data_IF_867632790523
#
_entry.id   IF_867632790523
#
_cell.length_a   1.000
_cell.length_b   1.000
_cell.length_c   1.000
_cell.angle_alpha   90.00
_cell.angle_beta   90.00
_cell.angle_gamma   90.00
#
_symmetry.space_group_name_H-M   'P 1'
#
loop_
_entity.id
_entity.type
_entity.pdbx_description
1 polymer ?
#
# COMPACT_ATOMS: atom_id res chain seq x y z
N UNK A 1 31.30 19.42 25.98
CA UNK A 1 29.62 20.10 25.81
C UNK A 1 29.53 19.97 24.41
N UNK A 2 29.08 19.53 23.45
CA UNK A 2 28.14 18.31 23.57
C UNK A 2 26.89 19.12 23.81
N UNK A 3 25.93 18.99 22.57
CA UNK A 3 24.68 18.91 22.44
C UNK A 3 24.18 20.39 21.61
N UNK A 4 22.92 19.57 20.97
CA UNK A 4 22.21 20.94 20.24
C UNK A 4 22.00 21.28 18.75
N UNK A 5 22.55 20.92 17.75
CA UNK A 5 22.51 20.88 16.47
C UNK A 5 21.19 19.60 15.59
N UNK A 6 20.56 19.11 16.07
CA UNK A 6 19.42 18.38 15.83
C UNK A 6 17.76 18.29 15.71
N UNK A 7 17.06 19.84 15.42
CA UNK A 7 15.66 19.59 15.58
C UNK A 7 15.05 21.07 14.51
N UNK A 8 15.62 20.03 13.25
CA UNK A 8 15.17 21.18 12.07
C UNK A 8 14.88 20.53 11.02
N UNK A 9 13.87 19.74 11.06
CA UNK A 9 12.78 19.35 10.07
C UNK A 9 11.10 19.36 10.30
N UNK A 10 10.89 19.95 11.12
CA UNK A 10 9.00 20.02 11.54
C UNK A 10 8.96 20.77 10.88
N UNK A 11 7.93 21.76 10.33
CA UNK A 11 7.06 22.41 9.96
C UNK A 11 7.52 22.91 8.82
N UNK A 12 6.70 22.37 7.38
CA UNK A 12 5.95 23.25 6.38
C UNK A 12 5.17 22.50 5.48
N UNK A 13 3.67 22.58 6.15
CA UNK A 13 2.61 22.29 5.66
C UNK A 13 2.01 23.19 5.66
N UNK A 14 1.68 24.88 6.05
CA UNK A 14 0.57 25.56 6.40
C UNK A 14 -0.12 25.84 5.07
N UNK A 15 -1.35 25.60 5.24
CA UNK A 15 -2.81 25.92 4.56
C UNK A 15 -2.76 27.25 5.10
N UNK A 16 -2.33 27.85 4.54
CA UNK A 16 -3.02 29.85 4.68
C UNK A 16 -4.42 30.37 5.55
N UNK A 17 -4.63 31.02 5.78
CA UNK A 17 -6.22 31.34 6.37
C UNK A 17 -6.31 32.19 5.04
N UNK A 18 -7.91 31.94 4.70
CA UNK A 18 -8.63 32.87 3.78
C UNK A 18 -9.16 34.09 4.55
N UNK A 19 -8.20 35.03 3.97
CA UNK A 19 -8.60 36.54 5.02
C UNK A 19 -9.89 37.02 4.97
N UNK A 20 -10.72 36.94 6.31
CA UNK A 20 -12.00 37.33 6.17
C UNK A 20 -13.05 36.90 6.87
N UNK A 21 -12.60 35.40 7.36
CA UNK A 21 -13.88 34.76 8.56
C UNK A 21 -13.70 34.72 9.54
N UNK A 22 -13.96 35.45 10.36
CA UNK A 22 -13.69 35.05 11.96
C UNK A 22 -14.89 34.49 12.15
N UNK A 23 -15.52 33.07 12.74
CA UNK A 23 -16.78 32.38 13.44
C UNK A 23 -16.19 32.44 14.55
N UNK A 24 -16.86 32.33 15.76
CA UNK A 24 -16.72 32.39 17.20
C UNK A 24 -17.00 31.04 17.20
N UNK A 25 -16.33 30.14 17.77
CA UNK A 25 -16.21 28.93 18.73
C UNK A 25 -17.43 29.04 19.46
N UNK A 26 -18.09 28.29 19.06
CA UNK A 26 -19.25 28.07 20.30
C UNK A 26 -19.43 26.48 20.30
N UNK A 27 -18.76 25.98 21.71
CA UNK A 27 -19.29 24.74 22.31
C UNK A 27 -20.01 24.19 21.96
N UNK A 28 -20.99 22.92 21.38
CA UNK A 28 -22.17 22.32 22.21
C UNK A 28 -21.97 21.90 23.69
N UNK A 29 -22.89 22.58 24.03
CA UNK A 29 -23.63 21.30 25.71
C UNK A 29 -23.94 20.25 25.15
N UNK A 30 -23.07 19.51 26.41
CA UNK A 30 -23.16 18.16 26.64
C UNK A 30 -24.91 17.47 26.69
N UNK A 31 -25.63 16.61 25.70
CA UNK A 31 -26.72 15.89 25.94
C UNK A 31 -26.15 14.60 25.20
N UNK A 32 -26.05 13.71 25.94
CA UNK A 32 -25.82 11.95 26.25
C UNK A 32 -27.29 11.44 25.36
N UNK A 33 -26.83 10.63 24.51
CA UNK A 33 -28.18 9.73 24.10
C UNK A 33 -28.52 8.56 25.25
N UNK A 34 -29.68 7.51 25.18
CA UNK A 34 -30.11 7.20 25.82
C UNK A 34 -29.24 5.64 25.98
N UNK A 35 -28.47 5.10 26.78
CA UNK A 35 -28.39 3.78 26.47
C UNK A 35 -29.26 2.29 26.48
N UNK A 36 -29.39 1.29 25.27
CA UNK A 36 -30.37 0.38 25.68
C UNK A 36 -29.69 -1.19 26.16
N UNK A 37 -29.87 -1.27 27.19
CA UNK A 37 -29.43 -2.79 28.34
C UNK A 37 -30.60 -3.43 27.52
N UNK A 38 -30.09 -4.58 26.82
CA UNK A 38 -31.27 -6.16 26.68
C UNK A 38 -30.39 -6.97 27.83
N UNK A 39 -31.74 -7.76 28.37
CA UNK A 39 -31.24 -8.18 29.92
C UNK A 39 -31.44 -10.06 29.15
N UNK A 40 -30.47 -10.71 29.81
CA UNK A 40 -30.60 -12.40 29.40
C UNK A 40 -32.09 -12.35 30.90
N UNK A 41 -33.04 -13.06 30.45
CA UNK A 41 -33.56 -14.01 31.80
C UNK A 41 -32.97 -15.20 31.95
N UNK A 42 -31.98 -15.33 33.48
CA UNK A 42 -32.05 -16.94 34.05
C UNK A 42 -33.50 -17.13 34.73
N UNK A 43 -34.09 -18.58 34.75
CA UNK A 43 -34.61 -19.30 35.26
C UNK A 43 -35.55 -18.83 36.32
N UNK A 44 -37.01 -19.72 36.00
CA UNK A 44 -37.48 -20.62 37.39
C UNK A 44 -38.19 -21.88 36.55
N UNK A 45 -37.75 -22.28 38.23
CA UNK A 45 -38.76 -24.51 37.82
C UNK A 45 -40.50 -24.07 38.23
N UNK A 46 -41.13 -25.00 38.15
CA UNK A 46 -41.01 -26.41 38.30
C UNK A 46 -42.55 -27.20 37.94
N UNK A 47 -42.87 -27.98 37.46
CA UNK A 47 -44.25 -29.02 38.03
C UNK A 47 -43.90 -30.67 37.15
N UNK A 48 -44.34 -31.46 37.84
CA UNK A 48 -45.16 -33.04 37.59
C UNK A 48 -44.55 -33.64 36.54
N UNK A 49 -44.77 -35.19 37.23
CA UNK A 49 -44.11 -36.33 36.68
C UNK A 49 -45.42 -37.03 36.18
N UNK A 50 -45.18 -37.55 35.63
CA UNK A 50 -46.17 -38.66 35.57
C UNK A 50 -45.53 -39.97 34.08
N UNK A 51 -45.84 -41.04 34.63
CA UNK A 51 -44.76 -42.47 33.49
C UNK A 51 -45.21 -42.88 32.50
N UNK A 52 -44.77 -43.42 32.04
CA UNK A 52 -45.29 -44.86 30.80
C UNK A 52 -43.82 -44.83 29.55
N UNK A 53 -43.49 -46.11 29.02
CA UNK A 53 -42.53 -46.93 29.71
C UNK A 53 -41.53 -46.81 28.24
N UNK A 54 -40.35 -46.82 28.40
CA UNK A 54 -39.01 -47.20 27.92
C UNK A 54 -39.44 -47.60 26.46
N UNK A 55 -38.43 -47.26 25.05
CA UNK A 55 -37.83 -47.72 24.05
C UNK A 55 -36.54 -47.06 24.04
N UNK A 56 -35.16 -47.83 24.04
CA UNK A 56 -33.74 -47.87 24.03
C UNK A 56 -33.21 -46.81 22.55
N UNK A 57 -32.98 -45.88 22.95
CA UNK A 57 -32.49 -45.28 21.94
C UNK A 57 -31.36 -45.84 20.70
N UNK A 58 -30.77 -46.35 19.87
CA UNK A 58 -30.13 -47.17 19.22
C UNK A 58 -28.92 -45.89 19.23
N UNK A 59 -27.42 -45.92 19.29
CA UNK A 59 -26.33 -45.44 19.02
C UNK A 59 -26.72 -44.36 17.73
N UNK A 60 -25.93 -43.27 18.18
CA UNK A 60 -26.49 -42.05 16.59
C UNK A 60 -25.13 -42.03 16.22
N UNK A 61 -25.63 -42.83 14.76
CA UNK A 61 -23.95 -42.62 13.50
C UNK A 61 -23.52 -41.24 13.79
N UNK A 62 -22.23 -40.84 14.20
CA UNK A 62 -21.50 -40.18 13.70
C UNK A 62 -21.11 -39.67 12.91
N UNK A 63 -20.73 -38.69 12.09
CA UNK A 63 -20.55 -38.40 10.83
C UNK A 63 -19.41 -38.77 10.54
N UNK A 64 -18.63 -39.30 9.55
CA UNK A 64 -17.79 -39.67 9.35
C UNK A 64 -16.66 -38.27 9.61
N UNK A 65 -15.66 -38.78 10.49
CA UNK A 65 -14.66 -37.65 10.67
C UNK A 65 -14.24 -37.47 9.47
N UNK A 66 -13.82 -36.02 8.61
CA UNK A 66 -12.74 -35.68 8.15
C UNK A 66 -11.59 -35.46 9.04
N UNK A 67 -10.98 -36.28 8.97
CA UNK A 67 -9.62 -36.57 9.70
C UNK A 67 -8.51 -35.83 8.95
N UNK A 68 -8.31 -34.58 9.87
CA UNK A 68 -7.19 -33.35 9.60
C UNK A 68 -5.80 -33.88 9.30
N UNK A 69 -5.00 -34.81 8.21
CA UNK A 69 -3.57 -35.08 7.82
C UNK A 69 -3.33 -33.56 8.82
N UNK A 70 -2.55 -33.48 9.47
CA UNK A 70 -1.63 -32.74 9.86
C UNK A 70 -0.29 -33.12 9.88
N UNK A 71 0.19 -32.43 8.74
CA UNK A 71 1.52 -32.50 8.42
C UNK A 71 2.72 -33.14 9.85
N UNK A 72 3.53 -33.50 9.69
CA UNK A 72 4.38 -34.22 10.62
C UNK A 72 4.90 -32.91 11.26
N UNK A 73 4.65 -32.48 12.81
CA UNK A 73 5.32 -31.54 12.84
C UNK A 73 7.40 -31.43 12.79
N UNK A 74 7.56 -30.17 12.34
CA UNK A 74 9.30 -30.37 11.86
C UNK A 74 9.54 -30.58 13.15
N UNK A 75 10.83 -31.09 13.03
CA UNK A 75 11.73 -32.00 13.71
C UNK A 75 12.33 -29.98 14.77
N UNK A 76 12.79 -29.95 16.00
CA UNK A 76 13.57 -29.01 16.82
C UNK A 76 14.60 -28.46 15.81
N UNK A 77 15.59 -29.61 15.36
CA UNK A 77 16.82 -29.37 14.22
C UNK A 77 16.01 -28.74 12.72
N UNK A 78 15.07 -29.23 12.36
CA UNK A 78 14.56 -29.24 11.03
C UNK A 78 14.28 -27.71 10.99
N UNK A 79 13.40 -27.00 12.27
CA UNK A 79 12.95 -25.79 12.27
C UNK A 79 14.05 -25.19 12.61
N UNK A 80 15.49 -25.11 13.23
CA UNK A 80 16.58 -24.10 13.55
C UNK A 80 17.34 -23.90 12.23
N UNK A 81 17.87 -25.25 11.13
CA UNK A 81 18.20 -24.67 9.73
C UNK A 81 17.11 -24.31 9.21
N UNK A 82 15.91 -24.49 9.13
CA UNK A 82 15.10 -23.60 8.37
C UNK A 82 15.27 -22.47 8.50
N UNK A 83 15.43 -22.10 10.17
CA UNK A 83 15.50 -20.18 10.41
C UNK A 83 17.20 -19.82 10.21
N UNK A 84 17.89 -20.74 10.17
CA UNK A 84 19.53 -20.35 9.64
C UNK A 84 19.20 -19.77 8.39
N UNK A 85 18.49 -21.01 7.30
CA UNK A 85 18.42 -20.83 5.61
C UNK A 85 17.96 -19.62 5.54
N UNK A 86 16.69 -19.61 5.99
CA UNK A 86 15.54 -18.05 5.42
C UNK A 86 16.11 -16.77 6.21
N UNK A 87 16.94 -17.17 7.54
CA UNK A 87 17.40 -15.83 7.83
C UNK A 87 16.03 -15.09 9.16
N UNK A 88 15.37 -15.86 9.38
CA UNK A 88 14.00 -15.79 9.86
C UNK A 88 13.99 -16.71 11.31
N UNK A 89 14.24 -16.15 12.58
CA UNK A 89 14.52 -17.00 13.52
C UNK A 89 14.17 -16.33 14.53
N UNK A 90 13.56 -17.52 15.83
CA UNK A 90 13.49 -16.69 17.20
C UNK A 90 14.40 -16.19 17.85
N UNK A 91 16.17 -15.82 17.13
CA UNK A 91 17.15 -15.11 17.75
C UNK A 91 17.23 -14.05 17.45
N UNK A 92 15.95 -13.19 16.68
CA UNK A 92 16.39 -12.03 16.04
C UNK A 92 17.49 -11.82 15.81
N UNK A 93 18.07 -12.65 15.46
CA UNK A 93 19.45 -12.16 14.16
C UNK A 93 19.68 -10.75 13.69
N UNK A 94 18.78 -10.97 12.48
CA UNK A 94 18.27 -9.89 11.38
C UNK A 94 17.52 -8.63 11.88
N UNK A 95 17.28 -8.62 13.26
CA UNK A 95 16.55 -7.55 13.65
C UNK A 95 17.54 -7.01 14.78
N UNK A 96 18.15 -7.88 15.68
CA UNK A 96 19.77 -7.12 16.33
C UNK A 96 20.98 -6.52 15.01
N UNK A 97 20.75 -7.09 14.33
CA UNK A 97 21.50 -6.64 13.25
C UNK A 97 21.10 -5.48 12.11
N UNK A 98 19.79 -5.17 11.86
CA UNK A 98 19.03 -3.68 11.98
C UNK A 98 19.05 -3.03 12.72
N UNK A 99 18.84 -3.24 14.02
CA UNK A 99 19.14 -2.46 14.89
C UNK A 99 20.60 -1.77 15.31
N UNK A 100 21.50 -2.35 14.79
CA UNK A 100 22.78 -2.16 14.84
C UNK A 100 22.99 -1.17 13.72
N UNK A 101 22.21 -1.18 12.56
CA UNK A 101 22.54 -0.47 11.21
C UNK A 101 22.37 0.94 11.45
N UNK A 102 23.18 1.81 10.68
CA UNK A 102 23.01 3.24 10.49
C UNK A 102 21.93 3.76 9.81
N UNK A 103 21.72 4.62 9.41
CA UNK A 103 20.03 5.65 9.46
C UNK A 103 20.17 4.91 7.52
N UNK A 104 18.47 4.40 7.63
CA UNK A 104 18.52 3.96 5.79
C UNK A 104 19.07 5.46 5.39
N UNK A 105 19.47 5.18 3.74
CA UNK A 105 18.97 6.62 2.75
C UNK A 105 17.93 6.37 2.22
N UNK A 106 17.90 7.77 2.32
CA UNK A 106 16.16 8.53 1.82
C UNK A 106 15.76 7.86 0.26
N UNK A 107 16.39 7.25 -0.09
CA UNK A 107 16.47 6.58 -1.74
C UNK A 107 15.64 4.90 -1.65
N UNK A 108 16.14 4.83 -0.76
CA UNK A 108 15.44 3.19 -0.25
C UNK A 108 13.98 3.25 0.72
N UNK A 109 14.14 4.60 1.20
CA UNK A 109 12.20 4.68 2.03
C UNK A 109 11.58 5.24 0.52
N UNK A 110 12.25 5.69 -0.74
CA UNK A 110 11.49 6.38 -1.91
C UNK A 110 10.99 4.90 -2.42
N UNK A 111 11.86 3.89 -2.85
CA UNK A 111 11.67 3.11 -3.54
C UNK A 111 10.91 1.52 -3.13
N UNK A 112 10.84 1.73 -1.79
CA UNK A 112 10.31 0.36 -1.01
C UNK A 112 9.04 1.02 -0.28
N UNK A 113 8.15 1.71 -0.86
CA UNK A 113 7.38 2.64 -0.12
C UNK A 113 5.97 1.67 0.53
N UNK A 114 5.83 0.58 -0.17
CA UNK A 114 5.04 -0.69 0.36
C UNK A 114 5.53 -1.39 1.20
N UNK A 115 7.07 -1.34 1.78
CA UNK A 115 7.67 -2.01 2.69
C UNK A 115 7.22 -1.88 4.57
N UNK A 116 6.00 -0.58 4.30
CA UNK A 116 5.57 -0.36 5.59
C UNK A 116 4.54 -0.95 6.13
N UNK A 117 4.65 -1.20 7.45
CA UNK A 117 3.63 -2.01 8.24
C UNK A 117 1.90 -1.58 8.03
N UNK A 118 1.60 -2.75 7.41
CA UNK A 118 -0.18 -1.77 7.29
C UNK A 118 -0.68 -1.24 8.44
N UNK A 119 -1.43 -0.31 8.59
CA UNK A 119 -1.98 0.97 9.02
C UNK A 119 -3.59 -0.06 10.07
N UNK A 120 -3.15 -0.69 10.91
CA UNK A 120 -4.16 -1.95 11.51
C UNK A 120 -3.90 -2.23 13.07
N UNK A 121 -4.95 -1.97 13.76
CA UNK A 121 -4.33 -2.14 15.32
C UNK A 121 -3.40 -3.08 15.62
N UNK A 122 -2.61 -3.26 16.43
CA UNK A 122 -1.21 -3.49 16.76
C UNK A 122 -1.89 -4.50 17.28
N UNK A 123 -2.98 -5.32 17.81
CA UNK A 123 -3.43 -6.73 17.91
C UNK A 123 -3.72 -7.39 17.08
N UNK A 124 -3.77 -7.17 15.67
CA UNK A 124 -4.26 -7.83 14.81
C UNK A 124 -2.30 -7.90 13.81
N UNK A 125 -1.93 -7.62 13.95
CA UNK A 125 -0.53 -7.53 13.21
C UNK A 125 0.90 -8.37 13.84
N UNK A 126 1.16 -9.24 13.13
CA UNK A 126 2.02 -10.14 13.32
C UNK A 126 3.56 -9.63 12.98
N UNK A 127 4.34 -9.26 13.57
CA UNK A 127 6.13 -8.80 13.14
C UNK A 127 6.66 -10.25 11.91
N UNK A 128 5.79 -11.52 12.49
CA UNK A 128 6.68 -12.60 11.77
C UNK A 128 6.12 -12.35 10.18
N UNK A 129 4.55 -12.64 9.92
CA UNK A 129 4.61 -12.46 8.61
C UNK A 129 4.90 -11.35 8.12
N UNK A 130 4.93 -9.73 8.92
CA UNK A 130 5.47 -8.85 7.83
C UNK A 130 6.55 -8.79 7.49
N UNK A 131 7.79 -9.80 8.41
CA UNK A 131 9.28 -10.75 8.34
C UNK A 131 9.06 -11.29 6.76
N UNK A 132 8.06 -12.46 6.99
CA UNK A 132 8.13 -12.85 5.77
C UNK A 132 7.62 -12.53 4.49
N UNK A 133 6.70 -11.39 4.47
CA UNK A 133 6.12 -10.68 2.97
C UNK A 133 7.42 -9.91 2.54
N UNK A 134 8.28 -8.80 3.46
CA UNK A 134 9.44 -8.55 2.90
C UNK A 134 10.22 -9.34 2.24
N UNK A 135 10.43 -10.70 3.25
CA UNK A 135 12.15 -11.60 2.55
C UNK A 135 11.66 -11.76 0.98
N UNK A 136 9.49 -12.33 0.78
CA UNK A 136 9.09 -12.63 -0.56
C UNK A 136 9.15 -11.58 -1.53
N UNK A 137 9.06 -10.08 -1.19
CA UNK A 137 9.25 -9.12 -1.98
C UNK A 137 10.66 -9.12 -2.55
N UNK A 138 11.63 -9.04 -1.69
CA UNK A 138 12.64 -8.84 -2.12
C UNK A 138 13.11 -10.39 -2.91
N UNK A 139 12.67 -11.58 -2.41
CA UNK A 139 13.01 -12.84 -3.25
C UNK A 139 12.47 -12.43 -4.96
N UNK A 140 11.80 -11.68 -4.81
CA UNK A 140 11.08 -11.56 -6.67
C UNK A 140 11.49 -10.48 -7.12
N UNK A 141 12.19 -9.44 -6.22
CA UNK A 141 12.77 -8.49 -6.77
C UNK A 141 14.55 -9.59 -7.18
N UNK A 142 14.59 -10.54 -6.97
CA UNK A 142 16.01 -10.61 -7.96
C UNK A 142 15.62 -11.05 -9.47
N UNK A 143 14.24 -11.39 -9.71
CA UNK A 143 13.30 -11.90 -11.04
C UNK A 143 13.58 -10.45 -11.70
N UNK A 144 12.06 -9.64 -10.83
CA UNK A 144 11.80 -8.14 -12.12
C UNK A 144 12.65 -7.12 -11.05
N UNK A 145 12.96 -6.14 -11.95
CA UNK A 145 13.42 -5.15 -11.52
C UNK A 145 12.24 -4.40 -10.92
N UNK A 146 11.70 -3.70 -10.25
CA UNK A 146 10.33 -2.73 -10.06
C UNK A 146 11.10 -1.26 -9.80
N UNK A 147 11.24 -0.13 -10.43
CA UNK A 147 11.81 1.52 -10.42
C UNK A 147 10.98 1.43 -9.16
N UNK A 148 11.29 3.36 -8.94
CA UNK A 148 10.57 4.06 -7.88
C UNK A 148 9.50 4.80 -9.02
N UNK A 149 8.51 4.72 -8.81
CA UNK A 149 7.62 5.41 -8.90
C UNK A 149 6.50 5.69 -7.72
N UNK A 150 5.84 6.87 -8.13
CA UNK A 150 4.63 7.62 -7.24
C UNK A 150 3.21 7.17 -7.81
N UNK A 151 2.23 7.89 -7.08
CA UNK A 151 0.98 8.14 -7.70
C UNK A 151 1.24 9.66 -8.90
N UNK A 152 0.39 10.23 -9.72
CA UNK A 152 0.84 10.41 -11.22
C UNK A 152 2.03 10.58 -12.02
N UNK A 153 3.28 9.00 -11.30
CA UNK A 153 3.73 8.69 -12.97
C UNK A 153 3.21 8.07 -13.79
N UNK A 154 3.74 8.00 -14.86
CA UNK A 154 3.52 7.39 -16.05
C UNK A 154 4.03 5.88 -16.03
N UNK A 155 3.46 4.87 -16.27
CA UNK A 155 4.45 3.46 -16.48
C UNK A 155 3.64 2.96 -17.43
N UNK A 156 4.71 1.93 -18.33
CA UNK A 156 4.48 0.83 -19.14
C UNK A 156 4.77 -0.11 -18.56
N UNK A 157 3.79 -1.38 -18.25
CA UNK A 157 3.52 -2.47 -17.64
C UNK A 157 3.80 -3.11 -18.67
N UNK A 158 4.44 -4.68 -18.88
CA UNK A 158 4.31 -5.87 -19.98
C UNK A 158 3.92 -6.74 -19.13
N UNK A 159 2.41 -7.74 -19.24
CA UNK A 159 2.09 -8.80 -18.49
C UNK A 159 1.80 -9.71 -19.78
N UNK A 160 2.40 -11.24 -18.70
CA UNK A 160 2.07 -12.41 -19.67
C UNK A 160 0.76 -12.58 -19.64
N UNK A 161 0.15 -12.90 -20.71
CA UNK A 161 -1.39 -12.89 -21.07
C UNK A 161 -1.67 -14.14 -21.91
N UNK A 162 -2.22 -15.26 -21.66
CA UNK A 162 -2.05 -16.53 -22.52
C UNK A 162 -3.19 -16.17 -23.92
N UNK A 163 -3.87 -15.41 -23.69
CA UNK A 163 -4.89 -15.04 -24.79
C UNK A 163 -4.33 -14.43 -25.55
N UNK A 164 -3.20 -12.62 -25.12
CA UNK A 164 -3.25 -12.30 -26.03
C UNK A 164 -2.10 -12.65 -27.07
N UNK A 165 -2.44 -11.89 -27.87
CA UNK A 165 -1.26 -12.62 -29.71
C UNK A 165 0.09 -13.37 -29.90
N UNK A 166 0.71 -12.13 -29.38
CA UNK A 166 2.00 -11.89 -28.53
C UNK A 166 2.54 -12.72 -27.30
N UNK A 167 1.84 -13.26 -26.55
CA UNK A 167 1.33 -13.56 -25.14
C UNK A 167 1.97 -12.57 -24.11
N UNK A 168 2.00 -11.48 -24.56
CA UNK A 168 2.44 -10.04 -23.70
C UNK A 168 1.90 -9.27 -24.32
N UNK A 169 1.00 -8.45 -23.44
CA UNK A 169 0.55 -7.46 -23.42
C UNK A 169 1.15 -6.42 -22.76
N UNK A 170 1.46 -5.40 -23.25
CA UNK A 170 2.16 -3.74 -23.07
C UNK A 170 0.84 -3.11 -22.86
N UNK A 171 0.45 -2.53 -21.43
CA UNK A 171 -0.51 -1.57 -21.06
C UNK A 171 0.62 0.01 -20.57
N UNK A 172 0.41 1.22 -21.19
CA UNK A 172 0.89 2.32 -21.21
C UNK A 172 0.21 3.43 -19.99
N UNK A 173 0.06 4.25 -18.83
CA UNK A 173 -0.60 4.59 -18.02
C UNK A 173 -0.34 5.37 -17.26
N UNK A 174 -1.12 6.38 -16.70
CA UNK A 174 -1.20 7.32 -15.38
C UNK A 174 -1.21 6.05 -14.17
N UNK A 175 -0.56 5.70 -13.46
CA UNK A 175 -0.65 5.75 -12.12
C UNK A 175 -1.57 6.77 -11.06
N UNK A 176 -2.80 5.88 -10.70
CA UNK A 176 -3.62 6.79 -10.35
C UNK A 176 -3.81 6.42 -9.14
N UNK A 177 -3.66 5.01 -8.47
CA UNK A 177 -3.84 5.27 -7.24
C UNK A 177 -2.88 3.83 -6.85
N UNK A 178 -1.68 3.70 -5.68
CA UNK A 178 -1.14 2.96 -4.92
C UNK A 178 -2.00 2.51 -3.63
N UNK A 179 -2.00 1.00 -3.57
CA UNK A 179 -2.81 0.74 -2.30
C UNK A 179 -2.12 -0.59 -1.79
N UNK A 180 -2.66 -0.50 -0.40
CA UNK A 180 -2.33 -1.77 0.60
C UNK A 180 -0.49 -1.78 0.52
N UNK A 181 0.02 -2.84 1.54
CA UNK A 181 1.22 -2.51 1.85
C UNK A 181 1.84 -4.10 1.63
N UNK A 182 3.27 -4.54 1.78
CA UNK A 182 3.70 -5.84 1.35
C UNK A 182 3.76 -6.60 -0.15
N UNK A 183 3.57 -7.91 0.20
CA UNK A 183 3.48 -8.84 -1.33
C UNK A 183 2.05 -8.42 -2.11
N UNK A 184 0.58 -7.46 -1.25
CA UNK A 184 -0.58 -7.66 -1.69
C UNK A 184 -1.07 -6.19 -2.56
N UNK A 185 0.31 -5.49 -2.39
CA UNK A 185 0.90 -3.96 -2.97
C UNK A 185 0.16 -3.97 -4.64
N UNK A 186 -0.95 -2.90 -4.75
CA UNK A 186 -1.76 -2.72 -6.20
C UNK A 186 -1.12 -1.68 -6.30
N UNK A 187 -1.27 -1.42 -7.71
CA UNK A 187 -1.66 0.29 -8.19
C UNK A 187 -2.19 -0.05 -9.71
N UNK A 188 -3.19 0.83 -9.79
CA UNK A 188 -3.83 1.54 -10.79
C UNK A 188 -3.42 2.46 -12.19
N UNK A 189 -3.52 2.13 -13.21
CA UNK A 189 -2.84 2.19 -14.19
C UNK A 189 -4.14 3.30 -15.10
N UNK A 190 -4.35 4.11 -15.60
CA UNK A 190 -5.60 4.65 -16.68
C UNK A 190 -5.10 5.28 -17.58
N UNK A 191 -5.52 4.98 -18.62
CA UNK A 191 -5.18 5.68 -20.02
C UNK A 191 -6.50 5.59 -20.60
N UNK A 192 -6.64 6.82 -22.09
CA UNK A 192 -7.40 7.00 -22.39
C UNK A 192 -7.06 6.16 -24.20
N UNK A 193 -7.38 5.18 -24.38
CA UNK A 193 -7.48 4.03 -25.46
C UNK A 193 -8.69 4.38 -26.93
N UNK A 194 -8.31 4.88 -27.46
CA UNK A 194 -9.53 4.94 -28.77
C UNK A 194 -11.18 5.23 -27.92
N UNK A 195 -10.42 6.84 -27.45
CA UNK A 195 -11.73 7.20 -26.84
C UNK A 195 -12.54 6.27 -25.88
N UNK A 196 -11.72 5.48 -25.49
CA UNK A 196 -12.85 5.10 -24.06
C UNK A 196 -11.35 4.59 -22.70
N UNK A 197 -12.06 4.97 -22.16
CA UNK A 197 -11.01 5.25 -20.80
C UNK A 197 -10.42 3.68 -20.06
N UNK A 198 -9.48 3.43 -20.04
CA UNK A 198 -9.15 2.13 -19.64
C UNK A 198 -8.46 2.22 -18.44
N UNK A 199 -9.03 1.26 -17.18
CA UNK A 199 -8.35 1.21 -16.05
C UNK A 199 -8.21 -0.20 -16.08
N UNK A 200 -6.67 -0.53 -15.36
CA UNK A 200 -6.69 -1.92 -15.09
C UNK A 200 -5.59 -1.73 -13.47
N UNK A 201 -6.27 -2.68 -12.77
CA UNK A 201 -5.05 -2.75 -11.18
C UNK A 201 -4.23 -3.74 -11.56
N UNK A 202 -3.28 -3.70 -10.83
CA UNK A 202 -2.32 -4.60 -11.21
C UNK A 202 -1.65 -4.93 -9.85
N UNK A 203 -1.25 -6.29 -9.46
CA UNK A 203 -0.74 -6.69 -7.99
C UNK A 203 1.09 -6.15 -8.37
N UNK A 204 1.51 -5.69 -7.82
CA UNK A 204 3.15 -5.16 -8.09
C UNK A 204 4.41 -6.56 -8.08
N UNK A 205 4.05 -7.19 -7.43
CA UNK A 205 4.78 -8.56 -6.81
C UNK A 205 4.02 -9.98 -7.54
N UNK A 206 2.83 -9.74 -8.93
CA UNK A 206 2.59 -10.90 -9.33
C UNK A 206 3.77 -11.41 -10.36
N UNK A 207 3.11 -13.26 -10.59
CA UNK A 207 3.67 -13.84 -11.69
C UNK A 207 4.12 -13.79 -12.77
N UNK A 208 3.10 -12.72 -13.31
CA UNK A 208 2.35 -12.64 -14.55
C UNK A 208 3.44 -11.51 -15.27
N UNK A 209 3.36 -10.20 -14.33
CA UNK A 209 4.24 -9.28 -14.68
C UNK A 209 6.00 -9.51 -15.23
N UNK A 210 5.90 -9.32 -16.50
CA UNK A 210 7.27 -9.27 -16.70
C UNK A 210 8.26 -8.32 -16.78
N UNK A 211 7.73 -6.79 -17.32
CA UNK A 211 8.40 -5.93 -16.92
C UNK A 211 7.88 -4.32 -16.52
N UNK A 212 8.30 -3.55 -15.62
CA UNK A 212 7.66 -2.40 -15.38
C UNK A 212 8.55 -1.11 -15.36
N UNK A 213 8.31 -0.37 -16.70
CA UNK A 213 9.53 0.68 -17.26
C UNK A 213 8.50 2.00 -16.62
N UNK A 214 9.49 2.70 -16.02
CA UNK A 214 9.23 4.05 -15.48
C UNK A 214 9.02 4.64 -16.81
N UNK A 215 8.24 5.18 -17.68
CA UNK A 215 8.47 6.21 -18.44
C UNK A 215 8.56 8.08 -18.02
N UNK A 216 7.89 8.06 -17.23
CA UNK A 216 8.35 9.59 -16.38
C UNK A 216 7.65 9.53 -15.47
N UNK A 217 8.83 10.20 -14.23
CA UNK A 217 8.64 10.24 -13.12
C UNK A 217 8.13 11.26 -12.58
N UNK A 218 6.52 11.63 -12.06
CA UNK A 218 6.31 12.62 -11.41
C UNK A 218 5.63 12.31 -10.44
N UNK A 219 5.16 13.51 -9.55
CA UNK A 219 4.51 13.22 -7.99
C UNK A 219 3.23 14.48 -8.13
N UNK A 220 1.85 14.15 -7.72
CA UNK A 220 1.21 15.24 -7.74
C UNK A 220 0.61 15.58 -6.52
N UNK A 221 -0.11 16.50 -6.16
CA UNK A 221 -0.48 16.77 -4.71
C UNK A 221 -1.00 16.06 -4.32
N UNK A 222 -1.82 15.26 -4.61
CA UNK A 222 -2.81 14.27 -3.71
C UNK A 222 -2.23 13.25 -3.85
N UNK A 223 -2.40 12.22 -2.71
CA UNK A 223 -1.98 10.95 -2.80
C UNK A 223 -2.86 9.88 -3.88
N UNK A 224 -3.78 10.22 -4.50
CA UNK A 224 -4.79 9.70 -5.35
C UNK A 224 -5.45 10.66 -6.01
N UNK A 225 -5.20 9.63 -7.53
CA UNK A 225 -6.26 10.78 -8.47
C UNK A 225 -7.65 10.38 -9.21
N UNK A 226 -8.28 9.64 -8.12
CA UNK A 226 -9.52 9.28 -8.58
C UNK A 226 -10.50 9.97 -9.44
N UNK A 227 -10.73 11.14 -9.14
CA UNK A 227 -10.59 12.69 -9.14
C UNK A 227 -11.10 12.56 -11.52
N UNK A 228 -9.94 11.82 -11.60
CA UNK A 228 -9.55 12.03 -12.78
C UNK A 228 -10.62 11.15 -14.00
N UNK A 229 -11.41 10.45 -13.30
CA UNK A 229 -12.85 9.92 -13.58
C UNK A 229 -13.66 10.88 -14.13
N UNK A 230 -14.09 11.85 -13.59
CA UNK A 230 -14.64 13.02 -13.70
C UNK A 230 -13.92 14.25 -15.05
N UNK A 231 -12.64 14.15 -14.39
CA UNK A 231 -11.97 15.31 -15.36
C UNK A 231 -11.88 15.02 -16.82
N UNK A 232 -11.88 16.26 -17.77
CA UNK A 232 -11.63 15.89 -19.12
C UNK A 232 -10.79 14.98 -20.06
N UNK A 233 -10.63 14.10 -20.77
CA UNK A 233 -9.96 13.53 -21.14
C UNK A 233 -8.62 13.49 -21.48
N UNK A 234 -8.73 14.92 -21.87
CA UNK A 234 -7.02 15.31 -21.71
C UNK A 234 -6.16 14.99 -20.93
N UNK A 235 -6.39 15.13 -19.77
CA UNK A 235 -5.43 14.64 -18.85
C UNK A 235 -5.10 13.14 -18.59
N UNK A 236 -5.48 12.41 -18.86
CA UNK A 236 -5.63 10.78 -19.34
C UNK A 236 -4.96 10.47 -20.30
N UNK A 237 -5.19 11.38 -21.21
CA UNK A 237 -4.44 10.47 -22.46
C UNK A 237 -3.09 10.56 -22.96
N UNK A 238 -2.53 9.10 -22.75
CA UNK A 238 -1.04 8.98 -22.81
C UNK A 238 -0.64 8.44 -24.29
N UNK A 239 0.34 8.59 -24.94
CA UNK A 239 0.73 7.91 -26.00
C UNK A 239 1.22 6.56 -25.53
N UNK A 240 1.11 5.94 -26.16
CA UNK A 240 1.71 4.15 -25.69
C UNK A 240 3.08 4.18 -26.40
N UNK A 241 3.70 5.09 -27.95
CA UNK A 241 4.96 5.11 -28.04
C UNK A 241 5.81 6.27 -27.39
N UNK A 242 5.15 6.57 -25.96
CA UNK A 242 5.99 7.70 -25.44
C UNK A 242 7.65 6.92 -24.99
N UNK A 243 8.41 7.83 -25.21
CA UNK A 243 9.86 7.03 -24.30
C UNK A 243 10.12 8.00 -23.38
N UNK A 244 10.93 6.90 -22.72
CA UNK A 244 11.26 7.38 -21.48
C UNK A 244 11.95 8.47 -20.89
N UNK A 245 11.20 9.63 -20.47
CA UNK A 245 12.14 10.80 -19.67
C UNK A 245 13.18 10.22 -18.97
N UNK A 246 14.35 11.01 -19.25
CA UNK A 246 15.34 10.30 -18.31
C UNK A 246 15.51 11.27 -16.70
N UNK A 247 15.63 10.37 -15.52
CA UNK A 247 15.59 10.94 -14.43
C UNK A 247 17.42 10.73 -13.93
N UNK A 248 17.74 11.75 -12.73
CA UNK A 248 18.82 11.44 -11.94
C UNK A 248 17.91 10.59 -10.74
N UNK A 249 18.67 9.84 -10.31
CA UNK A 249 17.74 9.39 -9.21
C UNK A 249 18.46 9.79 -7.58
N UNK A 250 19.70 10.88 -7.69
CA UNK A 250 19.61 11.70 -6.73
C UNK A 250 19.21 12.71 -6.64
N UNK A 251 18.03 13.24 -7.70
CA UNK A 251 17.38 14.74 -7.63
C UNK A 251 15.95 14.01 -6.76
N UNK A 252 16.04 15.49 -5.82
CA UNK A 252 14.09 15.37 -5.64
C UNK A 252 13.17 14.85 -6.52
N UNK A 253 12.00 13.98 -6.15
CA UNK A 253 10.91 13.47 -7.20
C UNK A 253 10.46 14.74 -7.58
N UNK A 254 10.15 15.57 -8.81
CA UNK A 254 9.43 16.61 -9.31
C UNK A 254 7.96 16.81 -8.56
N UNK A 255 7.35 17.54 -8.44
CA UNK A 255 5.89 17.25 -8.13
C UNK A 255 4.98 18.39 -9.03
N UNK A 256 4.60 17.95 -10.02
CA UNK A 256 3.46 18.18 -10.92
C UNK A 256 2.01 19.31 -9.67
N UNK A 257 2.32 20.50 -9.22
CA UNK A 257 1.30 21.74 -9.08
C UNK A 257 -0.15 22.00 -10.00
N UNK A 258 -0.33 20.96 -11.04
CA UNK A 258 -1.33 21.48 -11.81
C UNK A 258 -2.32 21.03 -11.64
N UNK A 259 -3.84 21.96 -11.40
CA UNK A 259 -5.02 21.69 -10.73
C UNK A 259 -5.84 21.74 -11.84
N UNK A 260 -6.74 20.34 -11.82
CA UNK A 260 -7.76 19.94 -12.70
C UNK A 260 -9.09 20.24 -12.74
N UNK A 261 -9.56 20.59 -13.84
CA UNK A 261 -10.87 21.69 -13.86
C UNK A 261 -11.69 20.13 -14.21
N UNK A 262 -12.81 19.45 -13.03
CA UNK A 262 -13.84 19.09 -14.14
C UNK A 262 -14.94 18.77 -14.62
N UNK A 263 -15.00 18.09 -14.87
CA UNK A 263 -16.62 18.33 -16.26
C UNK A 263 -17.51 18.75 -15.02
N UNK A 264 -18.50 18.86 -16.27
CA UNK A 264 -20.08 19.15 -15.72
C UNK A 264 -20.69 18.08 -14.47
N UNK A 265 -21.56 18.06 -13.47
CA UNK A 265 -21.98 17.13 -12.98
C UNK A 265 -23.24 16.67 -13.63
N UNK A 266 -23.79 15.31 -13.60
CA UNK A 266 -22.99 14.27 -12.30
C UNK A 266 -21.97 13.83 -12.83
N UNK A 267 -21.51 13.82 -11.20
CA UNK A 267 -19.69 13.39 -11.25
C UNK A 267 -20.28 11.43 -10.23
N UNK A 268 -19.13 10.61 -10.35
CA UNK A 268 -19.97 9.66 -9.87
C UNK A 268 -19.27 9.79 -8.05
N UNK A 269 -18.83 10.73 -7.75
CA UNK A 269 -18.41 10.64 -6.36
C UNK A 269 -18.79 12.45 -5.93
N UNK A 270 -19.09 12.52 -4.66
CA UNK A 270 -19.00 13.84 -4.20
C UNK A 270 -17.55 14.63 -3.36
N UNK A 271 -16.88 14.98 -4.65
CA UNK A 271 -15.69 15.34 -4.66
C UNK A 271 -14.96 16.27 -3.74
N UNK A 272 -16.01 17.29 -3.57
CA UNK A 272 -15.80 18.45 -2.71
C UNK A 272 -16.00 18.41 -0.91
N UNK A 273 -16.48 16.82 -0.92
CA UNK A 273 -16.45 16.43 0.30
C UNK A 273 -14.62 15.36 0.69
N UNK A 274 -14.13 15.13 -0.13
CA UNK A 274 -12.96 14.69 0.14
C UNK A 274 -12.01 15.51 0.59
N UNK A 275 -11.44 16.93 0.37
CA UNK A 275 -10.50 17.86 0.44
C UNK A 275 -9.59 17.47 -0.34
N UNK A 276 -9.46 16.95 -2.21
CA UNK A 276 -8.44 17.10 -2.80
C UNK A 276 -7.86 18.64 -3.13
N UNK A 277 -6.13 18.58 -3.02
CA UNK A 277 -6.11 20.02 -3.52
C UNK A 277 -5.19 20.14 -5.10
N UNK A 278 -5.58 18.81 -5.75
CA UNK A 278 -5.40 18.70 -7.27
C UNK A 278 -6.19 19.06 -7.97
N UNK A 279 -7.65 19.70 -7.84
CA UNK A 279 -9.04 19.89 -8.09
C UNK A 279 -8.74 21.60 -8.49
N UNK A 280 -9.16 22.07 -9.37
CA UNK A 280 -9.66 23.54 -9.44
C UNK A 280 -10.98 24.05 -8.21
N UNK A 281 -10.76 23.79 -6.60
CA UNK A 281 -11.90 24.07 -6.18
C UNK A 281 -12.53 25.38 -6.54
N UNK A 282 -12.03 26.60 -7.42
CA UNK A 282 -13.15 27.35 -7.44
C UNK A 282 -14.24 26.94 -8.30
N UNK A 283 -14.00 26.46 -9.51
CA UNK A 283 -14.32 25.78 -10.66
C UNK A 283 -15.41 24.64 -10.25
N UNK A 284 -14.72 23.95 -9.13
CA UNK A 284 -15.80 22.60 -8.65
C UNK A 284 -16.97 23.55 -7.83
N UNK A 285 -16.81 24.34 -7.14
CA UNK A 285 -17.62 25.14 -6.15
C UNK A 285 -18.78 25.74 -7.04
N UNK A 286 -18.15 26.70 -7.96
CA UNK A 286 -19.16 27.18 -8.86
C UNK A 286 -20.65 26.38 -9.53
N UNK A 287 -20.11 24.84 -9.54
CA UNK A 287 -21.42 24.09 -9.49
C UNK A 287 -22.16 24.07 -8.38
N UNK A 288 -21.35 24.63 -7.17
CA UNK A 288 -22.71 23.78 -6.01
C UNK A 288 -23.68 24.88 -5.79
N UNK A 289 -24.12 24.17 -4.54
CA UNK A 289 -25.36 25.36 -4.29
C UNK A 289 -24.49 25.55 -2.39
N UNK A 290 -24.60 26.73 -1.89
CA UNK A 290 -24.22 27.33 -0.51
C UNK A 290 -24.55 26.44 0.86
N UNK A 291 -25.62 25.47 0.17
CA UNK A 291 -25.90 24.39 1.57
C UNK A 291 -24.84 23.27 0.99
N UNK A 292 -24.40 22.58 0.00
CA UNK A 292 -23.64 21.81 -0.08
C UNK A 292 -21.79 22.73 -0.06
N UNK A 293 -21.59 23.85 -0.46
CA UNK A 293 -20.44 24.19 0.20
C UNK A 293 -20.47 24.03 1.83
N UNK A 294 -21.76 24.67 2.27
CA UNK A 294 -21.84 24.84 3.91
C UNK A 294 -21.53 22.92 4.35
N UNK A 295 -21.88 21.95 3.75
CA UNK A 295 -21.44 20.56 3.98
C UNK A 295 -20.39 20.16 3.63
N UNK A 296 -19.41 20.67 2.88
CA UNK A 296 -17.93 20.66 2.78
C UNK A 296 -16.91 21.34 3.87
N UNK A 297 -17.37 22.79 4.15
CA UNK A 297 -16.69 23.41 5.17
C UNK A 297 -17.31 22.31 6.39
N UNK A 298 -18.38 22.01 6.68
CA UNK A 298 -18.36 20.86 7.96
C UNK A 298 -17.53 20.36 8.07
N UNK A 299 -17.73 19.32 7.07
CA UNK A 299 -17.12 17.81 6.35
C UNK A 299 -15.42 17.81 6.64
N UNK A 300 -14.93 18.88 5.86
CA UNK A 300 -13.78 19.79 6.35
C UNK A 300 -12.97 19.28 7.40
N UNK A 301 -13.32 18.96 8.51
CA UNK A 301 -12.91 18.53 9.76
C UNK A 301 -11.62 18.84 10.17
N UNK A 302 -12.33 20.42 10.50
CA UNK A 302 -11.04 21.09 11.02
C UNK A 302 -10.29 20.18 12.17
N UNK A 303 -11.19 20.21 12.97
CA UNK A 303 -10.75 19.65 14.16
C UNK A 303 -9.88 18.21 13.92
N UNK A 304 -9.96 17.15 12.98
CA UNK A 304 -8.32 16.34 12.39
C UNK A 304 -7.34 16.20 12.45
N UNK A 305 -7.61 17.63 12.40
CA UNK A 305 -5.71 18.46 12.21
C UNK A 305 -5.38 18.49 13.90
N UNK A 306 -6.52 18.47 14.85
CA UNK A 306 -5.89 18.53 16.16
C UNK A 306 -6.33 17.35 17.31
N UNK A 307 -6.93 16.19 16.38
CA UNK A 307 -7.19 14.38 16.76
C UNK A 307 -5.91 13.90 17.12
N UNK A 308 -5.24 13.98 17.80
CA UNK A 308 -4.05 12.93 18.30
C UNK A 308 -4.14 11.66 18.29
N UNK A 309 -5.49 11.03 18.45
CA UNK A 309 -5.50 9.45 18.47
C UNK A 309 -6.05 9.04 17.09
N UNK A 310 -6.57 9.87 16.44
CA UNK A 310 -6.72 9.65 14.61
C UNK A 310 -5.41 9.70 14.06
N UNK A 311 -4.75 10.54 14.78
CA UNK A 311 -3.24 10.56 14.10
C UNK A 311 -1.97 9.46 14.38
N UNK A 312 -2.48 8.90 15.69
CA UNK A 312 -1.72 8.08 15.88
C UNK A 312 -2.26 6.91 15.48
N UNK A 313 -3.15 6.18 15.23
CA UNK A 313 -3.82 5.25 14.93
C UNK A 313 -3.40 4.96 13.03
N UNK A 314 -3.68 5.94 12.48
CA UNK A 314 -3.42 6.27 11.05
C UNK A 314 -1.99 6.23 10.61
N UNK A 315 -1.03 6.02 11.39
CA UNK A 315 0.45 6.55 11.62
C UNK A 315 0.95 5.36 11.90
N UNK A 316 2.07 4.86 10.69
CA UNK A 316 2.82 3.51 10.85
C UNK A 316 3.80 4.48 12.51
N UNK A 317 4.09 3.94 13.54
CA UNK A 317 4.85 3.99 14.47
C UNK A 317 6.43 4.40 14.22
N UNK A 318 7.43 5.00 14.29
CA UNK A 318 8.58 5.34 13.57
C UNK A 318 9.16 4.11 14.13
N UNK A 319 9.21 3.55 15.43
CA UNK A 319 10.63 2.31 15.68
C UNK A 319 10.14 1.19 14.55
N UNK A 320 8.68 1.08 14.10
CA UNK A 320 8.26 -0.01 12.97
C UNK A 320 9.06 -0.22 11.53
N UNK A 321 8.74 1.58 11.38
CA UNK A 321 8.80 1.83 10.22
C UNK A 321 10.29 1.74 9.94
N UNK A 322 11.17 2.19 10.59
CA UNK A 322 12.66 2.06 10.71
C UNK A 322 12.90 0.69 10.49
N UNK A 323 12.53 -0.26 11.58
CA UNK A 323 12.87 -1.62 11.62
C UNK A 323 12.53 -1.85 10.24
N UNK A 324 11.38 -1.86 9.46
CA UNK A 324 10.82 -2.33 8.07
C UNK A 324 12.09 -2.26 7.09
N UNK A 325 12.40 -0.93 7.25
CA UNK A 325 13.46 0.22 6.50
C UNK A 325 14.77 -1.05 6.33
N UNK A 326 15.64 -0.65 7.86
CA UNK A 326 16.62 -1.53 7.78
C UNK A 326 17.18 -2.90 7.76
N UNK A 327 15.63 -3.86 7.89
CA UNK A 327 15.86 -4.56 7.44
C UNK A 327 15.78 -5.27 6.11
N UNK A 328 14.86 -4.33 5.21
CA UNK A 328 14.88 -4.40 3.89
C UNK A 328 16.22 -3.65 3.12
N UNK A 329 16.78 -3.26 3.64
CA UNK A 329 18.36 -2.11 3.53
C UNK A 329 19.01 -3.64 3.41
N UNK A 330 19.31 -4.53 4.38
CA UNK A 330 20.24 -5.83 4.44
C UNK A 330 19.75 -6.54 3.43
N UNK A 331 18.46 -6.95 3.34
CA UNK A 331 18.04 -7.66 1.73
C UNK A 331 18.43 -7.14 0.40
N UNK A 332 18.32 -5.53 0.10
CA UNK A 332 18.39 -4.67 -0.80
C UNK A 332 20.22 -4.60 -1.11
N UNK A 333 21.04 -4.99 0.19
CA UNK A 333 22.99 -4.88 -0.50
C UNK A 333 23.00 -6.21 -0.80
N UNK A 334 22.26 -7.22 -0.04
CA UNK A 334 22.74 -8.72 -0.63
C UNK A 334 21.89 -9.11 -2.21
N UNK A 335 20.50 -8.52 -2.59
CA UNK A 335 20.33 -8.51 -4.10
C UNK A 335 21.25 -7.50 -5.03
N UNK A 336 21.90 -6.55 -4.34
CA UNK A 336 22.85 -6.18 -5.38
C UNK A 336 23.67 -6.45 -6.07
N UNK A 337 24.22 -7.45 -4.72
CA UNK A 337 25.77 -8.15 -4.49
C UNK A 337 25.10 -9.84 -5.32
N UNK A 338 24.03 -10.09 -5.41
CA UNK A 338 23.61 -11.14 -6.17
C UNK A 338 23.86 -10.92 -7.85
N UNK A 339 23.28 -9.38 -8.38
CA UNK A 339 23.05 -8.80 -9.47
C UNK A 339 24.90 -8.91 -10.23
N UNK A 340 25.28 -8.18 -9.03
CA UNK A 340 27.01 -8.21 -9.39
C UNK A 340 27.20 -9.89 -9.79
N UNK A 341 27.20 -10.50 -9.25
CA UNK A 341 27.64 -11.84 -9.43
C UNK A 341 27.22 -12.74 -10.49
N UNK A 342 25.49 -12.46 -10.95
CA UNK A 342 24.92 -12.77 -12.06
C UNK A 342 26.04 -11.83 -13.25
N UNK A 343 25.75 -10.89 -13.43
CA UNK A 343 26.83 -10.13 -14.35
C UNK A 343 28.12 -10.38 -14.24
N UNK A 344 29.37 -11.04 -13.11
CA UNK A 344 30.17 -11.87 -13.43
C UNK A 344 30.27 -13.26 -14.29
N UNK A 345 29.28 -13.80 -13.89
CA UNK A 345 29.12 -15.29 -14.66
C UNK A 345 28.63 -14.98 -15.79
N UNK A 346 27.35 -14.49 -16.57
CA UNK A 346 27.66 -14.17 -17.38
C UNK A 346 28.72 -13.34 -18.30
N UNK A 347 29.45 -12.30 -18.23
CA UNK A 347 31.22 -12.11 -18.92
C UNK A 347 31.94 -13.31 -18.91
N UNK A 348 32.15 -14.36 -17.65
CA UNK A 348 32.51 -15.54 -17.95
C UNK A 348 31.87 -16.19 -19.01
N UNK A 349 31.21 -16.21 -18.92
CA UNK A 349 30.36 -17.48 -20.48
C UNK A 349 30.70 -16.85 -21.13
N UNK A 350 30.48 -15.65 -21.50
CA UNK A 350 30.90 -15.03 -22.84
C UNK A 350 31.69 -14.91 -23.44
N UNK A 351 32.92 -14.65 -22.47
CA UNK A 351 34.33 -14.69 -22.70
C UNK A 351 34.58 -16.50 -23.08
N UNK A 352 34.45 -17.56 -22.49
CA UNK A 352 34.06 -18.70 -22.24
C UNK A 352 33.81 -19.23 -23.97
N UNK A 353 32.82 -18.73 -24.02
CA UNK A 353 31.88 -18.93 -25.68
C UNK A 353 32.81 -18.40 -27.13
N UNK A 354 33.52 -17.21 -26.86
CA UNK A 354 34.31 -16.60 -27.06
C UNK A 354 35.58 -17.53 -27.45
N UNK A 355 36.30 -17.95 -26.84
CA UNK A 355 37.49 -18.71 -26.34
C UNK A 355 37.29 -20.04 -27.42
N UNK A 356 36.27 -20.83 -26.68
CA UNK A 356 35.24 -22.14 -27.30
C UNK A 356 34.93 -22.04 -29.19
N UNK A 357 34.81 -20.94 -29.55
CA UNK A 357 34.40 -20.75 -31.09
C UNK A 357 33.22 -21.38 -31.20
N UNK A 358 32.62 -21.73 -30.09
CA UNK A 358 31.19 -21.89 -30.17
C UNK A 358 30.28 -21.07 -30.08
N UNK A 359 30.05 -20.29 -31.40
CA UNK A 359 29.27 -19.22 -31.65
C UNK A 359 27.73 -19.58 -31.38
#
# INVERSE_FOLDING_TARGET
PARDATSAISSSWQLRPVPGLQVPLRLPSDRRPPVRRFACPASIAAASAAASPAVPPGPPLAPAGIARVYKPRLSPEAMKEFWRLSGIGPDHSRAKAADQQAEVPPEIKRLYQEALPPIVSQDYRDPIVESLHRAEMMRRRRVINIPEFHVGSILAVSVMDKHAPNKVNRFVGLCILRRHTGLFTTFTLRNMVDQVCVQIEYELYSPSIVSIQLLKLERRLDDNLLYLMDAPHSHCTIPFDMVPEPYSRNDPVPVNRERVRLNPPPWMCKWHLHGYQGIDLEHLYSYLSDKDVAKAIEFSKAYKRYDLLDQYLNRVPVPDADYAFKDIFIQHQELLQHQQQQQQSSKKSEVISKLTGTA
#
